data_IF_828422367667
#
_entry.id   IF_828422367667
#
_cell.length_a   1.000
_cell.length_b   1.000
_cell.length_c   1.000
_cell.angle_alpha   90.00
_cell.angle_beta   90.00
_cell.angle_gamma   90.00
#
_symmetry.space_group_name_H-M   'P 1'
#
loop_
_entity.id
_entity.type
_entity.pdbx_description
1 polymer ?
#
# COMPACT_ATOMS: atom_id res chain seq x y z
N UNK A 1 8.10 18.24 77.35
CA UNK A 1 8.91 17.25 76.66
C UNK A 1 8.33 16.97 75.64
N UNK A 2 8.06 17.50 74.21
CA UNK A 2 7.61 17.51 73.50
C UNK A 2 8.40 16.76 72.11
N UNK A 3 8.39 15.22 71.59
CA UNK A 3 9.12 14.86 70.75
C UNK A 3 8.68 15.42 69.84
N UNK A 4 9.38 16.30 68.59
CA UNK A 4 8.88 16.32 67.10
C UNK A 4 9.18 15.53 66.67
N UNK A 5 8.44 14.46 65.85
CA UNK A 5 8.19 13.37 64.65
C UNK A 5 8.82 14.00 63.09
N UNK A 6 9.63 14.23 62.93
CA UNK A 6 9.97 14.84 61.56
C UNK A 6 9.51 13.50 60.63
N UNK A 7 8.05 13.79 59.59
CA UNK A 7 7.95 12.59 58.79
C UNK A 7 8.82 12.90 57.58
N UNK A 8 9.91 12.59 57.06
CA UNK A 8 10.72 12.59 55.41
C UNK A 8 9.49 11.88 54.40
N UNK A 9 8.49 12.55 53.81
CA UNK A 9 8.14 12.54 52.30
C UNK A 9 9.02 12.31 51.23
N UNK A 10 9.51 11.10 51.34
CA UNK A 10 10.24 10.17 49.95
C UNK A 10 9.44 10.51 48.74
N UNK A 11 8.92 11.61 48.11
CA UNK A 11 8.82 11.84 46.46
C UNK A 11 9.23 10.82 45.96
N UNK A 12 8.71 9.56 45.43
CA UNK A 12 9.19 8.60 44.48
C UNK A 12 8.52 9.18 43.03
N UNK A 13 9.43 9.80 42.50
CA UNK A 13 9.19 10.37 40.97
C UNK A 13 9.09 8.95 40.46
N UNK A 14 7.74 8.29 40.01
CA UNK A 14 8.00 7.19 39.03
C UNK A 14 7.93 7.81 37.86
N UNK A 15 9.31 8.05 37.07
CA UNK A 15 9.14 8.38 35.62
C UNK A 15 8.86 7.15 34.86
N UNK A 16 7.62 7.23 34.79
CA UNK A 16 7.10 6.46 33.68
C UNK A 16 7.46 6.70 32.54
N UNK A 17 8.72 5.96 31.62
CA UNK A 17 9.51 5.96 30.24
C UNK A 17 7.97 5.17 29.83
N UNK A 18 7.19 6.05 29.14
CA UNK A 18 6.15 5.72 27.85
C UNK A 18 6.94 5.36 27.01
N UNK A 19 7.72 4.60 26.88
CA UNK A 19 7.98 3.44 25.36
C UNK A 19 6.41 4.13 24.82
N UNK A 20 6.67 5.18 23.97
CA UNK A 20 5.96 5.40 22.64
C UNK A 20 6.48 4.23 21.54
N UNK A 21 6.00 3.03 21.67
CA UNK A 21 5.72 2.09 20.92
C UNK A 21 4.82 3.17 19.85
N UNK A 22 5.41 4.02 19.01
CA UNK A 22 4.93 4.42 18.13
C UNK A 22 4.96 3.00 16.93
N UNK A 23 4.07 2.21 17.08
CA UNK A 23 3.57 1.46 15.89
C UNK A 23 2.97 2.53 14.61
N UNK A 24 3.85 2.86 14.25
CA UNK A 24 3.77 3.72 12.98
C UNK A 24 2.61 2.98 12.23
N UNK A 25 1.24 3.87 12.58
CA UNK A 25 0.10 3.40 11.44
C UNK A 25 0.26 3.03 10.24
N UNK A 26 -0.55 2.27 9.50
CA UNK A 26 0.68 1.47 7.79
C UNK A 26 0.26 3.07 7.36
N UNK A 27 0.81 3.21 6.43
CA UNK A 27 0.51 4.29 5.50
C UNK A 27 0.96 4.02 4.04
N UNK A 28 -0.16 4.60 3.31
CA UNK A 28 0.42 4.67 1.84
C UNK A 28 1.74 4.93 1.16
N UNK A 29 2.12 5.49 1.96
CA UNK A 29 3.72 6.10 1.53
C UNK A 29 4.96 5.12 1.55
N UNK A 30 5.68 5.34 0.72
CA UNK A 30 6.83 4.25 0.54
C UNK A 30 7.24 3.53 -1.07
N UNK A 31 7.99 2.72 -0.98
CA UNK A 31 8.52 1.90 -2.47
C UNK A 31 7.73 0.68 -2.56
N UNK A 32 6.61 0.63 -3.20
CA UNK A 32 6.21 -0.78 -3.52
C UNK A 32 6.13 -1.38 -4.92
N UNK A 33 6.63 -2.48 -4.85
CA UNK A 33 6.96 -3.82 -5.65
C UNK A 33 5.66 -4.54 -5.75
N UNK A 34 5.31 -4.94 -7.19
CA UNK A 34 4.75 -5.99 -7.40
C UNK A 34 4.98 -7.54 -6.97
N UNK A 35 3.95 -7.89 -6.88
CA UNK A 35 4.37 -9.07 -6.12
C UNK A 35 3.55 -10.62 -6.65
N UNK A 36 2.47 -10.35 -6.95
CA UNK A 36 1.10 -10.99 -7.53
C UNK A 36 -0.12 -10.44 -7.91
N UNK A 37 -0.74 -10.86 -8.96
CA UNK A 37 -1.96 -10.37 -8.86
C UNK A 37 -3.12 -11.73 -9.13
N UNK A 38 -4.05 -11.61 -8.55
CA UNK A 38 -5.46 -12.29 -8.85
C UNK A 38 -6.96 -11.79 -9.08
N UNK A 39 -7.29 -12.16 -10.45
CA UNK A 39 -8.84 -11.95 -10.90
C UNK A 39 -9.85 -12.78 -9.51
N UNK A 40 -10.81 -12.29 -9.55
CA UNK A 40 -11.61 -12.72 -8.52
C UNK A 40 -13.11 -12.92 -9.27
N UNK A 41 -13.79 -13.66 -9.62
CA UNK A 41 -14.47 -13.96 -10.93
C UNK A 41 -16.15 -13.77 -9.45
N UNK A 42 -16.83 -13.03 -10.42
CA UNK A 42 -18.25 -12.65 -9.77
C UNK A 42 -18.88 -14.37 -9.15
N UNK A 43 -19.21 -15.08 -10.11
CA UNK A 43 -19.27 -16.82 -9.19
C UNK A 43 -18.24 -17.02 -8.40
N UNK A 44 -17.62 -16.37 -7.40
CA UNK A 44 -16.20 -17.00 -6.50
C UNK A 44 -15.28 -17.71 -6.68
N UNK A 45 -15.40 -17.75 -7.84
CA UNK A 45 -14.12 -18.58 -8.41
C UNK A 45 -12.96 -17.84 -8.37
N UNK A 46 -11.67 -17.79 -8.76
CA UNK A 46 -10.25 -16.77 -9.02
C UNK A 46 -9.13 -17.45 -9.45
N UNK A 47 -8.74 -16.36 -10.45
CA UNK A 47 -6.95 -16.97 -11.07
C UNK A 47 -6.00 -16.23 -10.76
N UNK A 48 -5.00 -16.82 -10.19
CA UNK A 48 -4.09 -16.22 -9.83
C UNK A 48 -3.15 -15.82 -11.55
N UNK A 49 -2.03 -15.05 -11.55
CA UNK A 49 -1.00 -13.97 -12.46
C UNK A 49 -0.18 -14.14 -12.08
N UNK A 50 0.84 -15.55 -12.82
CA UNK A 50 2.28 -15.43 -11.86
C UNK A 50 2.55 -14.42 -13.27
N UNK A 51 3.76 -13.36 -12.06
CA UNK A 51 4.72 -12.38 -13.07
C UNK A 51 5.54 -13.04 -13.65
N UNK A 52 6.08 -12.46 -14.84
CA UNK A 52 7.08 -12.92 -15.71
C UNK A 52 8.49 -12.25 -14.94
N UNK A 53 9.79 -12.23 -15.20
CA UNK A 53 10.82 -11.44 -14.72
C UNK A 53 10.81 -10.24 -15.11
N UNK A 54 10.06 -9.91 -15.94
CA UNK A 54 10.19 -8.66 -16.30
C UNK A 54 9.01 -7.67 -15.73
N UNK A 55 8.02 -8.44 -15.72
CA UNK A 55 6.93 -7.70 -14.87
C UNK A 55 7.04 -7.39 -13.84
N UNK A 56 7.75 -8.65 -12.75
CA UNK A 56 7.72 -8.41 -11.43
C UNK A 56 8.76 -7.45 -10.72
N UNK A 57 9.50 -6.49 -11.75
CA UNK A 57 10.43 -5.71 -11.33
C UNK A 57 9.64 -4.27 -11.75
N UNK A 58 8.34 -4.02 -11.63
CA UNK A 58 7.41 -2.99 -11.80
C UNK A 58 7.28 -2.89 -10.54
N UNK A 59 7.34 -1.34 -9.99
CA UNK A 59 7.29 -0.57 -8.70
C UNK A 59 6.64 0.72 -8.93
N UNK A 60 6.27 1.42 -7.69
CA UNK A 60 5.70 2.76 -7.72
C UNK A 60 6.25 3.39 -6.31
N UNK A 61 6.61 4.63 -6.01
CA UNK A 61 6.97 5.14 -4.92
C UNK A 61 6.07 5.89 -4.55
N UNK A 62 5.42 6.47 -3.41
CA UNK A 62 4.39 7.17 -3.19
C UNK A 62 5.24 7.97 -1.72
N UNK A 63 5.47 9.24 -1.83
CA UNK A 63 6.22 10.15 -1.02
C UNK A 63 5.26 10.82 -0.19
N UNK A 64 5.78 11.64 0.71
CA UNK A 64 5.13 12.48 1.85
C UNK A 64 4.78 13.46 0.77
N UNK A 65 5.18 14.07 0.61
CA UNK A 65 4.91 15.55 -0.16
C UNK A 65 3.54 15.31 -0.83
N UNK A 66 3.77 14.35 -1.46
CA UNK A 66 2.61 13.80 -2.97
C UNK A 66 2.53 13.48 -3.93
N UNK A 67 3.84 13.28 -4.04
CA UNK A 67 5.22 12.91 -5.22
C UNK A 67 4.78 11.53 -5.54
N UNK A 68 4.52 10.96 -7.03
CA UNK A 68 5.28 9.50 -6.95
C UNK A 68 6.22 9.32 -7.95
N UNK A 69 6.68 8.39 -8.32
CA UNK A 69 7.49 7.75 -9.63
C UNK A 69 6.74 6.37 -9.67
N UNK A 70 6.70 6.17 -10.90
CA UNK A 70 6.51 4.60 -11.42
C UNK A 70 7.66 3.97 -12.34
N UNK A 71 7.86 2.97 -12.23
CA UNK A 71 9.17 2.09 -13.12
C UNK A 71 8.18 1.24 -13.54
N UNK A 72 7.43 0.88 -14.65
CA UNK A 72 7.11 -0.12 -15.68
C UNK A 72 7.99 -0.97 -16.59
N UNK A 73 7.62 -2.57 -16.42
CA UNK A 73 8.97 -3.19 -17.21
C UNK A 73 7.79 -3.95 -18.01
N UNK A 74 8.08 -4.13 -19.43
CA UNK A 74 7.07 -4.99 -20.02
C UNK A 74 8.34 -5.73 -21.32
N UNK A 75 7.46 -6.21 -22.20
CA UNK A 75 8.39 -6.74 -23.25
C UNK A 75 8.26 -6.43 -24.40
N UNK A 76 9.30 -5.93 -24.85
CA UNK A 76 9.04 -5.39 -26.50
C UNK A 76 8.95 -6.17 -27.51
N UNK A 77 8.84 -5.34 -28.89
CA UNK A 77 8.74 -6.63 -29.85
C UNK A 77 9.88 -8.08 -30.21
N UNK A 78 11.21 -7.54 -29.86
CA UNK A 78 12.10 -7.98 -30.11
C UNK A 78 12.32 -8.93 -28.59
N UNK A 79 11.40 -9.02 -27.83
CA UNK A 79 11.38 -10.07 -26.70
C UNK A 79 12.86 -9.52 -25.40
N UNK A 80 12.66 -8.41 -25.82
CA UNK A 80 13.82 -7.93 -24.76
C UNK A 80 12.65 -6.96 -23.52
N UNK A 81 13.52 -7.43 -22.57
CA UNK A 81 12.55 -6.74 -20.96
C UNK A 81 13.02 -4.92 -21.02
N UNK A 82 12.41 -3.75 -21.59
CA UNK A 82 12.36 -3.01 -21.44
C UNK A 82 11.25 -2.05 -20.31
N UNK A 83 11.98 -1.15 -20.16
CA UNK A 83 11.27 -0.12 -18.63
C UNK A 83 11.02 1.33 -19.31
N UNK A 84 9.83 1.24 -18.29
CA UNK A 84 9.05 3.23 -18.96
C UNK A 84 9.35 3.65 -17.25
N UNK A 85 9.64 4.85 -17.02
CA UNK A 85 9.79 5.26 -15.81
C UNK A 85 8.76 6.71 -16.17
N UNK A 86 7.44 6.81 -15.12
CA UNK A 86 6.18 7.99 -15.03
C UNK A 86 6.50 8.91 -13.64
N UNK A 87 6.45 10.06 -13.53
CA UNK A 87 6.54 10.95 -12.45
C UNK A 87 5.21 11.84 -12.43
N UNK A 88 4.67 12.09 -11.28
CA UNK A 88 3.45 12.50 -11.18
C UNK A 88 3.15 13.57 -9.53
N UNK A 89 2.16 13.19 -9.64
CA UNK A 89 1.53 13.25 -8.28
C UNK A 89 0.49 12.27 -7.71
N UNK A 90 -0.09 12.33 -6.22
CA UNK A 90 -1.15 11.19 -5.89
C UNK A 90 -1.90 11.63 -5.19
N UNK A 91 -3.24 11.44 -5.11
CA UNK A 91 -4.08 11.83 -3.72
C UNK A 91 -4.38 10.70 -3.08
N UNK A 92 -4.59 10.50 -1.70
CA UNK A 92 -5.27 9.16 -0.84
C UNK A 92 -6.29 9.26 -0.20
N UNK A 93 -7.76 9.02 -0.23
CA UNK A 93 -8.93 9.57 0.57
C UNK A 93 -9.01 8.13 1.52
N UNK A 94 -8.42 8.08 2.79
CA UNK A 94 -8.57 6.92 3.54
C UNK A 94 -9.74 6.52 3.76
N UNK A 95 -10.64 7.62 3.98
CA UNK A 95 -12.19 7.09 4.27
C UNK A 95 -12.73 6.40 2.91
N UNK A 96 -12.60 6.74 1.79
CA UNK A 96 -13.18 5.93 1.15
C UNK A 96 -12.46 4.83 0.28
N UNK A 97 -11.32 4.55 0.80
CA UNK A 97 -9.62 3.56 0.55
C UNK A 97 -9.54 3.79 -0.66
N UNK A 98 -9.52 5.22 -1.37
CA UNK A 98 -9.54 5.58 -2.82
C UNK A 98 -7.84 6.42 -3.02
N UNK A 99 -7.39 5.48 -4.12
CA UNK A 99 -6.20 5.95 -4.56
C UNK A 99 -6.14 6.27 -6.07
N UNK A 100 -5.82 7.78 -5.83
CA UNK A 100 -5.71 8.40 -7.34
C UNK A 100 -4.06 8.63 -7.60
N UNK A 101 -3.28 8.07 -8.85
CA UNK A 101 -2.11 8.72 -9.37
C UNK A 101 -2.55 9.09 -10.47
N UNK A 102 -1.56 10.58 -10.60
CA UNK A 102 -1.63 11.41 -11.52
C UNK A 102 -0.25 11.59 -12.30
N UNK A 103 0.05 10.62 -13.30
CA UNK A 103 1.37 10.68 -14.19
C UNK A 103 1.08 10.64 -15.45
N UNK A 104 1.59 9.91 -16.48
CA UNK A 104 0.78 10.01 -17.83
C UNK A 104 -0.42 10.29 -17.93
N UNK A 105 -1.12 9.17 -17.46
CA UNK A 105 -2.19 8.16 -17.52
C UNK A 105 -3.19 8.66 -15.63
N UNK A 106 -4.15 9.26 -16.03
CA UNK A 106 -4.99 9.00 -14.56
C UNK A 106 -5.20 7.75 -13.96
N UNK A 107 -4.53 6.95 -13.08
CA UNK A 107 -4.93 5.96 -11.95
C UNK A 107 -5.74 5.94 -11.13
N UNK A 108 -6.75 5.03 -11.03
CA UNK A 108 -7.56 5.15 -9.68
C UNK A 108 -7.83 3.46 -9.39
N UNK A 109 -7.70 3.58 -8.15
CA UNK A 109 -8.19 2.10 -7.54
C UNK A 109 -8.49 2.08 -6.15
N UNK A 110 -8.90 0.97 -5.47
CA UNK A 110 -9.78 0.96 -4.53
C UNK A 110 -8.38 0.53 -3.46
N UNK A 111 -8.32 0.97 -2.21
CA UNK A 111 -7.22 0.38 -1.07
C UNK A 111 -7.65 -0.68 -0.60
N UNK A 112 -7.70 -2.08 -0.83
CA UNK A 112 -8.56 -3.21 -0.14
C UNK A 112 -7.59 -3.13 1.00
N UNK A 113 -6.45 -3.48 1.09
CA UNK A 113 -5.96 -3.46 2.47
C UNK A 113 -4.16 -2.56 2.49
N UNK A 114 -3.98 -2.46 3.57
CA UNK A 114 -2.90 -1.44 3.88
C UNK A 114 -2.34 -1.98 4.93
N UNK A 115 -0.81 -2.80 5.05
CA UNK A 115 -0.41 -3.18 6.24
C UNK A 115 1.44 -2.15 6.26
N UNK A 116 2.30 -2.42 6.94
CA UNK A 116 3.51 -2.22 7.33
C UNK A 116 4.21 -2.43 5.66
N UNK A 117 4.31 -3.86 5.24
CA UNK A 117 5.26 -4.61 4.46
C UNK A 117 4.36 -4.57 3.39
N UNK A 118 2.52 -4.66 3.44
CA UNK A 118 1.74 -5.04 1.86
C UNK A 118 0.67 -4.41 1.83
N UNK A 119 0.42 -3.72 0.60
CA UNK A 119 -0.10 -3.27 -0.14
C UNK A 119 -1.46 -3.96 -0.93
N UNK A 120 -2.54 -4.10 -0.87
CA UNK A 120 -3.44 -4.77 -1.87
C UNK A 120 -4.46 -3.91 -2.30
N UNK A 121 -4.64 -3.67 -3.83
CA UNK A 121 -5.82 -2.86 -4.73
C UNK A 121 -6.27 -3.40 -5.15
N UNK A 122 -7.37 -2.65 -5.25
CA UNK A 122 -8.69 -3.58 -6.57
C UNK A 122 -7.84 -2.49 -7.88
N UNK A 123 -7.80 -2.48 -8.99
CA UNK A 123 -8.23 -2.00 -9.95
C UNK A 123 -9.59 -1.91 -10.36
N UNK A 124 -9.86 -0.77 -10.77
CA UNK A 124 -11.04 0.17 -11.44
C UNK A 124 -11.05 0.64 -12.70
N UNK A 125 -12.01 0.84 -13.24
CA UNK A 125 -13.30 -0.08 -13.29
C UNK A 125 -12.72 -1.35 -13.23
N UNK A 126 -14.17 -2.75 -12.66
CA UNK A 126 -14.55 -3.40 -12.50
C UNK A 126 -15.13 -4.36 -14.28
N UNK A 127 -14.77 -5.42 -14.68
CA UNK A 127 -15.29 -5.68 -15.70
C UNK A 127 -15.77 -7.42 -15.42
N UNK A 128 -16.77 -7.43 -16.38
CA UNK A 128 -17.04 -8.97 -16.43
C UNK A 128 -16.12 -9.50 -17.41
N UNK A 129 -15.38 -10.44 -16.97
CA UNK A 129 -14.19 -11.80 -17.56
C UNK A 129 -14.79 -12.40 -18.44
N UNK A 130 -15.91 -13.29 -17.81
CA UNK A 130 -15.80 -14.73 -17.88
C UNK A 130 -17.80 -14.54 -18.60
N UNK A 131 -18.05 -13.11 -18.57
CA UNK A 131 -19.51 -13.04 -19.20
C UNK A 131 -20.83 -13.80 -18.36
N UNK A 132 -20.62 -13.64 -17.07
CA UNK A 132 -21.74 -14.31 -16.16
C UNK A 132 -22.94 -13.27 -15.56
N UNK A 133 -22.70 -12.12 -16.20
CA UNK A 133 -23.42 -11.11 -15.83
C UNK A 133 -23.02 -10.46 -14.75
N UNK A 134 -21.81 -10.56 -14.07
CA UNK A 134 -21.45 -9.78 -12.55
C UNK A 134 -20.11 -9.73 -12.73
N UNK A 135 -19.34 -8.71 -12.13
CA UNK A 135 -18.47 -8.22 -12.18
C UNK A 135 -17.30 -8.60 -11.37
N UNK A 136 -16.30 -8.85 -12.06
CA UNK A 136 -14.60 -9.38 -11.26
C UNK A 136 -14.23 -8.29 -10.60
N UNK A 137 -13.21 -8.97 -10.01
CA UNK A 137 -12.36 -8.00 -9.46
C UNK A 137 -10.89 -8.54 -9.35
N UNK A 138 -10.13 -7.27 -10.35
CA UNK A 138 -8.66 -7.57 -10.46
C UNK A 138 -7.90 -7.26 -8.87
N UNK A 139 -7.47 -7.72 -8.38
CA UNK A 139 -6.93 -7.92 -7.16
C UNK A 139 -5.04 -7.76 -7.49
N UNK A 140 -4.50 -6.85 -7.27
CA UNK A 140 -2.48 -6.28 -7.17
C UNK A 140 -2.11 -6.22 -5.77
N UNK A 141 -1.07 -7.13 -5.64
CA UNK A 141 -0.53 -7.57 -4.23
C UNK A 141 0.71 -6.61 -4.70
N UNK A 142 1.09 -5.92 -3.62
CA UNK A 142 2.61 -5.18 -3.48
C UNK A 142 3.39 -5.35 -2.25
N UNK A 143 4.69 -5.43 -2.21
CA UNK A 143 5.33 -5.24 -0.93
C UNK A 143 6.31 -4.00 -1.01
N UNK A 144 6.74 -4.11 0.27
CA UNK A 144 7.88 -3.01 0.39
C UNK A 144 9.18 -3.62 0.05
#
# INVERSE_FOLDING_TARGET
>A
MKKLILFALASLAIISCRKDDDESKPTIVGNWKISKSILKFGNGSSQTYTLDSCESQNNFTLQKDGKMSSVSYGIDFNGNCVSRTANGTFSYDEQNKRLVMYADEVTTVEVSSITKNELIVISIPSYDNDNDGKEDKLYIYFTK
#
